data_IF_199348507286
#
_entry.id   IF_199348507286
#
_cell.length_a   1.000
_cell.length_b   1.000
_cell.length_c   1.000
_cell.angle_alpha   90.00
_cell.angle_beta   90.00
_cell.angle_gamma   90.00
#
_symmetry.space_group_name_H-M   'P 1'
#
loop_
_entity.id
_entity.type
_entity.pdbx_description
1 polymer ?
#
# COMPACT_ATOMS: atom_id res chain seq x y z
N UNK A 1 -18.82 -29.31 -33.53
CA UNK A 1 -16.99 -28.75 -32.98
C UNK A 1 -17.97 -27.85 -31.67
N UNK A 2 -18.29 -28.51 -30.71
CA UNK A 2 -18.76 -27.15 -29.38
C UNK A 2 -17.60 -26.35 -28.79
N UNK A 3 -17.38 -25.33 -29.03
CA UNK A 3 -16.37 -24.32 -28.02
C UNK A 3 -17.10 -24.44 -26.73
N UNK A 4 -16.53 -24.98 -25.77
CA UNK A 4 -17.11 -25.41 -24.60
C UNK A 4 -16.46 -23.67 -24.00
N UNK A 5 -17.76 -22.98 -23.65
CA UNK A 5 -16.80 -21.51 -22.95
C UNK A 5 -16.87 -21.76 -21.92
N UNK A 6 -15.74 -22.10 -20.98
CA UNK A 6 -14.95 -21.98 -19.91
C UNK A 6 -16.42 -20.78 -18.97
N UNK A 7 -17.09 -20.87 -18.36
CA UNK A 7 -17.32 -20.05 -17.45
C UNK A 7 -15.96 -20.19 -16.04
N UNK A 8 -15.15 -19.57 -16.10
CA UNK A 8 -14.56 -19.54 -14.73
C UNK A 8 -15.42 -18.66 -14.38
N UNK A 9 -16.36 -19.34 -13.04
CA UNK A 9 -16.36 -18.15 -11.89
C UNK A 9 -15.68 -17.86 -10.98
N UNK A 10 -15.05 -16.54 -11.40
CA UNK A 10 -14.29 -15.77 -10.67
C UNK A 10 -14.88 -15.81 -9.22
N UNK A 11 -14.24 -16.49 -8.01
CA UNK A 11 -14.56 -17.03 -6.99
C UNK A 11 -14.57 -15.23 -6.15
N UNK A 12 -15.55 -15.16 -5.50
CA UNK A 12 -15.90 -14.14 -4.67
C UNK A 12 -14.45 -13.92 -3.86
N UNK A 13 -13.55 -12.59 -3.97
CA UNK A 13 -12.57 -12.19 -3.20
C UNK A 13 -12.67 -12.34 -1.89
N UNK A 14 -11.72 -13.05 -1.73
CA UNK A 14 -11.58 -12.94 0.16
C UNK A 14 -11.45 -11.95 1.13
N UNK A 15 -12.20 -11.83 1.82
CA UNK A 15 -12.44 -10.86 3.09
C UNK A 15 -11.36 -11.04 4.26
N UNK A 16 -10.99 -10.30 4.66
CA UNK A 16 -10.21 -10.02 6.18
C UNK A 16 -10.24 -9.31 6.86
N UNK A 17 -10.36 -9.14 7.88
CA UNK A 17 -10.48 -8.26 8.90
C UNK A 17 -9.00 -7.66 9.57
N UNK A 18 -9.03 -6.05 9.44
CA UNK A 18 -8.25 -5.86 9.85
C UNK A 18 -8.30 -4.48 11.07
N UNK A 19 -7.66 -5.03 12.57
CA UNK A 19 -8.54 -4.84 13.69
C UNK A 19 -10.09 -4.26 13.42
N UNK A 20 -10.89 -5.52 12.93
CA UNK A 20 -12.17 -5.23 12.86
C UNK A 20 -13.03 -4.68 11.71
N UNK A 21 -11.82 -4.06 11.05
CA UNK A 21 -12.37 -3.38 9.44
C UNK A 21 -12.24 -4.47 8.45
N UNK A 22 -13.73 -4.63 7.95
CA UNK A 22 -13.78 -5.46 6.90
C UNK A 22 -13.28 -5.20 5.65
N UNK A 23 -12.29 -5.83 4.88
CA UNK A 23 -12.05 -5.41 3.70
C UNK A 23 -11.32 -6.36 3.07
N UNK A 24 -11.20 -6.36 1.33
CA UNK A 24 -10.77 -7.12 0.46
C UNK A 24 -9.24 -7.73 0.52
N UNK A 25 -9.10 -8.94 0.52
CA UNK A 25 -7.41 -9.28 1.29
C UNK A 25 -6.47 -9.12 0.43
N UNK A 26 -6.47 -8.22 -0.86
CA UNK A 26 -5.93 -7.79 -1.48
C UNK A 26 -6.54 -6.08 -1.59
N UNK A 27 -6.32 -4.96 -1.56
CA UNK A 27 -6.42 -3.47 -2.16
C UNK A 27 -5.56 -3.19 -3.07
N UNK A 28 -6.31 -1.93 -3.54
CA UNK A 28 -5.58 -1.40 -4.68
C UNK A 28 -5.16 -0.01 -4.39
N UNK A 29 -3.53 0.35 -4.52
CA UNK A 29 -3.05 1.55 -4.00
C UNK A 29 -3.27 2.15 -5.36
N UNK A 30 -3.34 3.45 -5.31
CA UNK A 30 -3.63 4.56 -5.87
C UNK A 30 -2.47 5.63 -6.19
N UNK A 31 -1.56 5.57 -5.44
CA UNK A 31 0.17 6.48 -6.09
C UNK A 31 0.41 6.77 -6.94
N UNK A 32 0.15 5.41 -7.93
CA UNK A 32 0.92 5.30 -9.03
C UNK A 32 0.45 6.28 -10.04
N UNK A 33 -1.07 6.31 -10.53
CA UNK A 33 -1.93 6.84 -10.96
C UNK A 33 -1.90 8.44 -11.33
N UNK A 34 -1.30 8.64 -10.16
CA UNK A 34 -1.03 10.60 -10.20
C UNK A 34 0.21 11.00 -10.16
N UNK A 35 0.50 10.33 -9.08
CA UNK A 35 2.10 10.74 -8.61
C UNK A 35 3.39 9.44 -8.67
N UNK A 36 4.86 10.09 -8.72
CA UNK A 36 6.09 9.02 -8.64
C UNK A 36 5.88 8.03 -10.07
N UNK A 37 6.87 7.53 -9.98
CA UNK A 37 7.26 6.86 -11.64
C UNK A 37 7.09 7.56 -13.16
N UNK A 38 5.88 7.07 -14.08
CA UNK A 38 5.63 7.97 -14.81
C UNK A 38 4.02 8.17 -14.56
N UNK A 39 3.49 8.60 -13.19
CA UNK A 39 2.06 9.32 -13.07
C UNK A 39 1.49 10.52 -13.46
N UNK A 40 2.72 11.57 -13.41
CA UNK A 40 2.33 12.35 -13.48
C UNK A 40 1.37 12.81 -14.26
N UNK A 41 1.43 12.33 -15.43
CA UNK A 41 1.04 12.36 -17.11
C UNK A 41 0.21 11.42 -17.38
N UNK A 42 -0.19 10.81 -16.54
CA UNK A 42 -1.49 9.68 -16.80
C UNK A 42 -2.66 9.92 -17.15
N UNK A 43 -3.03 8.95 -18.22
CA UNK A 43 -4.59 8.88 -18.50
C UNK A 43 -5.35 9.07 -17.15
N UNK A 44 -6.11 9.89 -16.91
CA UNK A 44 -6.93 9.44 -16.35
C UNK A 44 -8.43 8.73 -16.16
N UNK A 45 -8.66 8.74 -17.50
CA UNK A 45 -9.68 8.14 -18.00
C UNK A 45 -9.25 6.02 -17.74
N UNK A 46 -7.86 5.96 -18.26
CA UNK A 46 -7.37 4.65 -18.17
C UNK A 46 -7.21 4.41 -16.29
N UNK A 47 -6.48 5.40 -15.61
CA UNK A 47 -7.15 5.20 -14.02
C UNK A 47 -8.28 5.15 -13.28
N UNK A 48 -9.38 5.96 -14.09
CA UNK A 48 -10.50 5.48 -13.52
C UNK A 48 -11.20 4.43 -13.90
N UNK A 49 -10.53 3.32 -15.24
CA UNK A 49 -11.42 2.29 -15.54
C UNK A 49 -10.63 1.27 -14.88
N UNK A 50 -9.32 1.72 -14.29
CA UNK A 50 -8.52 0.50 -13.43
C UNK A 50 -8.88 0.56 -11.94
N UNK A 51 -9.56 1.66 -11.78
CA UNK A 51 -10.40 1.64 -10.23
C UNK A 51 -11.75 1.05 -10.54
N UNK A 52 -12.29 1.01 -11.16
CA UNK A 52 -13.99 -0.20 -11.61
C UNK A 52 -13.65 -0.94 -11.66
N UNK A 53 -12.30 -1.10 -12.62
CA UNK A 53 -12.40 -3.03 -12.64
C UNK A 53 -11.97 -3.90 -11.54
N UNK A 54 -10.92 -2.93 -11.04
CA UNK A 54 -10.67 -3.83 -9.38
C UNK A 54 -12.25 -3.52 -8.79
N UNK A 55 -12.93 -2.46 -8.44
CA UNK A 55 -14.24 -2.65 -8.19
C UNK A 55 -15.13 -4.01 -8.28
N UNK A 56 -15.49 -4.16 -9.72
CA UNK A 56 -16.00 -5.11 -10.29
C UNK A 56 -15.42 -6.53 -10.43
N UNK A 57 -14.12 -6.91 -10.29
CA UNK A 57 -13.68 -7.85 -9.49
C UNK A 57 -13.59 -8.07 -7.79
N UNK A 58 -14.35 -7.33 -7.29
CA UNK A 58 -14.63 -7.77 -5.74
C UNK A 58 -13.10 -7.13 -4.99
N UNK A 59 -12.50 -6.00 -5.33
CA UNK A 59 -11.45 -5.44 -4.44
C UNK A 59 -12.43 -4.26 -3.73
N UNK A 60 -12.53 -4.18 -2.21
CA UNK A 60 -12.98 -2.80 -1.24
C UNK A 60 -12.21 -2.38 -1.07
N UNK A 61 -10.70 -2.45 -0.69
CA UNK A 61 -9.84 -1.31 -0.09
C UNK A 61 -9.13 -1.15 -1.17
N UNK A 62 -9.23 0.92 -1.20
CA UNK A 62 -8.84 1.43 -1.74
C UNK A 62 -7.73 2.54 -0.93
N UNK A 63 -6.75 2.31 -1.53
CA UNK A 63 -5.80 3.41 -0.66
C UNK A 63 -5.15 4.56 -1.50
N UNK A 64 -5.64 5.63 -1.13
CA UNK A 64 -4.68 7.19 -1.72
C UNK A 64 -3.79 7.61 -0.54
N UNK A 65 -3.18 8.82 -0.33
CA UNK A 65 -2.72 9.95 0.30
C UNK A 65 -2.97 11.61 -0.19
N UNK A 66 -2.83 12.67 0.68
CA UNK A 66 -2.92 14.06 0.34
C UNK A 66 -1.74 14.49 -0.54
N UNK A 67 -1.03 13.81 -0.18
CA UNK A 67 0.43 14.29 -0.98
C UNK A 67 0.78 13.66 -2.29
N UNK A 68 -0.18 12.90 -2.59
CA UNK A 68 -0.18 12.28 -4.32
C UNK A 68 -0.39 13.03 -5.07
N UNK A 69 0.38 13.68 -6.26
CA UNK A 69 0.30 14.41 -7.14
C UNK A 69 -0.08 15.77 -6.79
N UNK A 70 0.41 16.92 -6.07
CA UNK A 70 -0.19 16.80 -4.48
C UNK A 70 -1.73 16.67 -4.87
N UNK A 71 -2.19 16.39 -4.12
CA UNK A 71 -4.14 16.73 -3.66
C UNK A 71 -4.79 16.00 -4.87
N UNK A 72 -4.35 15.90 -6.35
CA UNK A 72 -4.77 15.16 -7.60
C UNK A 72 -5.00 13.69 -7.58
N UNK A 73 -4.50 13.30 -6.32
CA UNK A 73 -5.17 11.58 -6.79
C UNK A 73 -5.97 11.39 -5.88
N UNK A 74 -6.54 12.44 -4.72
CA UNK A 74 -7.90 11.96 -4.33
C UNK A 74 -8.58 12.69 -5.14
N UNK A 75 -8.68 13.92 -5.72
CA UNK A 75 -9.80 14.47 -6.66
C UNK A 75 -10.05 13.24 -7.91
N UNK A 76 -9.06 12.40 -8.01
CA UNK A 76 -9.18 11.34 -9.49
C UNK A 76 -9.63 10.28 -8.84
N UNK A 77 -9.56 9.82 -7.23
CA UNK A 77 -10.03 8.95 -6.76
C UNK A 77 -11.71 9.49 -6.86
N UNK A 78 -11.95 10.46 -6.16
CA UNK A 78 -13.32 10.87 -5.62
C UNK A 78 -14.32 10.90 -7.23
N UNK A 79 -14.08 11.19 -8.15
CA UNK A 79 -14.50 11.14 -9.42
C UNK A 79 -14.74 9.64 -9.80
N UNK A 80 -13.46 8.91 -9.92
CA UNK A 80 -14.01 7.47 -10.12
C UNK A 80 -15.23 6.70 -8.90
N UNK A 81 -15.13 7.02 -7.95
CA UNK A 81 -16.07 7.27 -6.65
C UNK A 81 -17.09 7.43 -6.41
N UNK A 82 -17.36 8.54 -8.03
CA UNK A 82 -18.78 9.14 -8.40
C UNK A 82 -20.11 7.71 -8.84
N UNK A 83 -21.15 7.25 -7.47
CA UNK A 83 -22.14 6.65 -7.20
C UNK A 83 -21.80 5.40 -7.11
N UNK A 84 -20.26 5.11 -6.68
CA UNK A 84 -20.11 4.02 -6.07
C UNK A 84 -19.41 3.67 -4.87
N UNK A 85 -19.62 5.17 -3.88
CA UNK A 85 -18.74 5.59 -2.85
C UNK A 85 -19.13 3.90 -1.93
N UNK A 86 -20.34 3.45 -1.71
CA UNK A 86 -20.74 2.19 -0.44
C UNK A 86 -20.14 1.23 -0.96
N UNK A 87 -19.45 0.86 -1.60
CA UNK A 87 -18.81 -0.96 -2.32
C UNK A 87 -17.37 -0.19 -1.90
N UNK A 88 -17.14 0.91 -1.48
CA UNK A 88 -15.37 0.73 -0.46
C UNK A 88 -15.22 1.33 0.38
N UNK A 89 -14.14 0.39 0.88
CA UNK A 89 -13.60 0.81 2.24
C UNK A 89 -12.15 1.79 1.67
N UNK A 90 -12.61 3.82 1.97
CA UNK A 90 -11.97 4.33 1.08
C UNK A 90 -10.72 4.62 2.57
N UNK A 91 -9.64 4.43 1.81
CA UNK A 91 -8.09 5.09 3.25
C UNK A 91 -7.74 6.13 2.26
N UNK A 92 -7.35 7.30 3.50
CA UNK A 92 -5.98 8.05 2.76
C UNK A 92 -5.28 8.53 4.29
N UNK A 93 -4.46 9.52 3.71
CA UNK A 93 -3.40 9.95 4.55
C UNK A 93 -3.05 11.23 4.71
N UNK A 94 -2.61 11.77 5.86
CA UNK A 94 -2.64 13.02 6.33
C UNK A 94 -0.88 13.68 6.77
N UNK A 95 -0.47 14.74 6.82
CA UNK A 95 0.55 14.86 7.79
C UNK A 95 1.77 14.99 6.63
N UNK A 96 1.73 14.57 5.40
CA UNK A 96 3.24 14.84 4.58
C UNK A 96 2.47 16.76 3.72
N UNK A 97 3.10 17.56 3.90
CA UNK A 97 3.06 18.38 3.47
C UNK A 97 4.00 18.79 2.33
N UNK A 98 3.04 19.01 1.09
CA UNK A 98 4.13 19.57 -0.34
C UNK A 98 4.64 20.73 -0.40
N UNK A 99 6.28 20.83 -0.53
CA UNK A 99 6.40 22.71 -0.47
C UNK A 99 6.35 23.24 -1.65
N UNK A 100 5.68 24.36 -1.91
CA UNK A 100 4.54 24.74 -2.82
C UNK A 100 5.92 25.30 -3.88
N UNK A 101 7.33 24.98 -3.61
CA UNK A 101 8.34 25.48 -4.45
C UNK A 101 8.85 24.41 -4.83
N UNK A 102 8.44 22.88 -4.28
CA UNK A 102 9.12 22.23 -4.82
C UNK A 102 10.58 21.65 -3.53
N UNK A 103 10.87 20.56 -3.63
CA UNK A 103 11.43 20.18 -2.64
C UNK A 103 11.31 19.14 -1.66
N UNK A 104 12.00 19.47 -0.66
CA UNK A 104 11.66 18.01 0.63
C UNK A 104 10.21 18.29 1.30
N UNK A 105 9.14 17.74 1.54
CA UNK A 105 7.95 17.48 2.00
C UNK A 105 8.36 17.96 3.56
N UNK A 106 7.17 18.87 4.47
CA UNK A 106 7.23 19.04 6.07
C UNK A 106 6.52 17.87 6.52
N UNK A 107 6.97 17.77 7.57
CA UNK A 107 5.65 16.94 8.48
C UNK A 107 4.95 17.82 9.37
N UNK A 108 3.75 17.28 9.12
CA UNK A 108 3.07 18.65 10.50
C UNK A 108 1.50 17.26 10.84
N UNK A 109 1.55 16.61 12.12
CA UNK A 109 0.70 16.02 12.49
C UNK A 109 -0.01 16.85 13.70
N UNK A 110 0.13 18.33 13.84
CA UNK A 110 -0.65 18.91 14.81
C UNK A 110 -1.93 18.77 14.35
N UNK A 111 -3.03 18.84 15.86
CA UNK A 111 -4.37 18.87 15.82
C UNK A 111 -4.97 20.33 14.90
N UNK A 112 -4.63 21.45 14.45
CA UNK A 112 -4.85 22.22 13.73
C UNK A 112 -5.00 21.49 12.15
N UNK A 113 -3.54 21.39 12.08
CA UNK A 113 -3.28 20.71 10.53
C UNK A 113 -4.14 19.48 9.95
N UNK A 114 -4.72 18.59 11.18
CA UNK A 114 -5.25 17.28 11.08
C UNK A 114 -6.60 17.61 10.88
N UNK A 115 -7.44 18.90 11.44
CA UNK A 115 -8.47 19.17 10.81
C UNK A 115 -8.53 20.54 9.62
N UNK A 116 -7.38 20.68 9.03
CA UNK A 116 -7.94 21.50 8.02
C UNK A 116 -7.47 19.99 6.93
N UNK A 117 -6.80 19.45 7.16
CA UNK A 117 -6.33 17.91 6.27
C UNK A 117 -7.40 17.42 6.00
N UNK A 118 -8.15 17.37 6.93
CA UNK A 118 -9.48 16.00 7.27
C UNK A 118 -10.64 16.53 6.00
N UNK A 119 -11.01 18.23 6.25
CA UNK A 119 -11.69 18.98 5.45
C UNK A 119 -11.20 19.05 3.86
N UNK A 120 -10.22 19.19 3.57
CA UNK A 120 -9.56 19.06 2.25
C UNK A 120 -9.82 17.50 1.84
N UNK A 121 -9.44 16.61 2.33
CA UNK A 121 -9.88 14.98 1.84
C UNK A 121 -11.17 14.65 1.74
N UNK A 122 -12.04 14.92 2.80
CA UNK A 122 -13.08 14.84 2.18
C UNK A 122 -14.04 15.75 1.06
N UNK A 123 -13.23 17.12 0.65
CA UNK A 123 -13.76 17.59 -0.17
C UNK A 123 -13.13 16.98 -1.38
N UNK A 124 -12.17 17.01 -1.70
CA UNK A 124 -11.34 16.30 -2.74
C UNK A 124 -12.11 14.35 -3.07
N UNK A 125 -12.35 14.21 -2.58
CA UNK A 125 -12.88 12.87 -2.38
C UNK A 125 -14.43 12.66 -2.98
N UNK A 126 -15.04 14.35 -2.46
CA UNK A 126 -16.48 14.15 -2.71
C UNK A 126 -16.99 13.34 -1.63
N UNK A 127 -17.02 13.09 -0.54
CA UNK A 127 -17.39 12.29 0.54
C UNK A 127 -17.73 12.81 1.94
N UNK A 128 -18.37 12.55 2.33
CA UNK A 128 -18.98 12.90 4.14
C UNK A 128 -18.15 12.55 5.02
N UNK A 129 -17.27 11.13 4.48
CA UNK A 129 -16.43 10.54 5.83
C UNK A 129 -15.46 9.73 4.95
N UNK A 130 -14.51 9.76 5.83
CA UNK A 130 -13.39 8.71 5.24
C UNK A 130 -13.20 7.55 6.07
N UNK A 131 -12.80 6.08 5.55
CA UNK A 131 -13.15 4.64 6.72
C UNK A 131 -12.11 4.76 7.43
N UNK A 132 -10.92 4.79 6.52
CA UNK A 132 -9.53 4.54 7.56
C UNK A 132 -8.96 5.81 6.89
N UNK A 133 -8.29 6.78 8.08
CA UNK A 133 -7.22 7.96 8.22
C UNK A 133 -6.13 7.64 9.03
N UNK A 134 -4.70 7.86 8.01
CA UNK A 134 -3.52 7.46 8.54
C UNK A 134 -2.38 8.44 8.61
N UNK A 135 -1.96 8.59 9.87
CA UNK A 135 -1.13 9.82 10.01
C UNK A 135 -0.03 9.10 8.86
N UNK A 136 0.43 9.93 7.85
CA UNK A 136 1.22 9.38 6.72
C UNK A 136 2.98 9.20 7.29
N UNK A 137 3.27 9.98 8.22
CA UNK A 137 4.40 9.81 9.00
C UNK A 137 4.65 9.95 9.85
N UNK A 138 5.19 9.61 11.25
CA UNK A 138 5.75 10.19 12.45
C UNK A 138 5.87 11.31 12.48
N UNK A 139 5.31 12.17 13.39
CA UNK A 139 5.82 13.42 12.98
C UNK A 139 6.40 13.74 14.17
N UNK A 140 7.97 14.20 14.07
CA UNK A 140 8.71 14.07 15.43
C UNK A 140 8.55 15.65 16.30
N UNK A 141 7.74 16.22 15.95
CA UNK A 141 7.55 17.55 16.24
C UNK A 141 6.18 17.51 17.15
N UNK A 142 5.25 16.57 17.00
CA UNK A 142 3.80 16.49 17.34
C UNK A 142 4.09 15.20 18.28
N UNK A 143 3.75 15.05 19.98
CA UNK A 143 3.61 14.00 20.36
C UNK A 143 2.43 13.19 20.21
N UNK A 144 2.56 12.02 19.67
CA UNK A 144 1.99 10.75 19.09
C UNK A 144 0.82 10.76 19.84
N UNK A 145 0.27 11.03 20.98
CA UNK A 145 -0.55 11.28 21.83
C UNK A 145 -2.13 12.35 21.12
N UNK A 146 -1.22 13.39 20.71
CA UNK A 146 -2.01 14.76 20.76
C UNK A 146 -2.57 13.89 18.94
N UNK A 147 -1.86 13.69 18.46
CA UNK A 147 -2.27 13.06 16.85
C UNK A 147 -3.23 12.61 17.18
N UNK A 148 -3.25 11.36 17.93
CA UNK A 148 -4.40 10.27 17.82
C UNK A 148 -5.29 11.30 18.96
N UNK A 149 -5.11 12.30 19.65
CA UNK A 149 -6.19 12.69 20.28
C UNK A 149 -7.20 13.57 19.68
N UNK A 150 -6.98 14.08 18.55
CA UNK A 150 -7.07 15.13 17.55
C UNK A 150 -8.01 14.03 16.29
N UNK A 151 -7.40 12.83 16.10
CA UNK A 151 -8.20 11.92 15.25
C UNK A 151 -9.47 11.06 15.73
N UNK A 152 -9.38 10.84 17.44
CA UNK A 152 -10.31 10.44 18.01
C UNK A 152 -11.74 11.46 18.19
N UNK A 153 -11.29 12.30 18.15
CA UNK A 153 -12.58 13.42 18.00
C UNK A 153 -13.00 14.00 16.47
N UNK A 154 -12.27 13.43 15.54
CA UNK A 154 -12.80 13.03 13.97
C UNK A 154 -13.78 11.88 13.54
N UNK A 155 -13.01 10.69 14.51
CA UNK A 155 -14.30 9.53 14.52
C UNK A 155 -15.43 10.30 15.47
N UNK A 156 -15.53 11.01 16.94
CA UNK A 156 -16.59 11.09 17.25
C UNK A 156 -17.13 12.31 16.70
N UNK A 157 -17.18 13.05 15.81
CA UNK A 157 -17.91 13.38 14.74
C UNK A 157 -18.59 13.08 13.47
N UNK A 158 -17.75 11.95 13.04
CA UNK A 158 -18.14 11.14 11.86
C UNK A 158 -17.37 11.12 10.83
N UNK A 159 -16.47 12.34 10.64
CA UNK A 159 -15.71 12.27 9.89
C UNK A 159 -14.66 11.45 9.03
N UNK A 160 -14.21 10.53 10.35
CA UNK A 160 -13.58 9.34 9.64
C UNK A 160 -13.57 8.32 10.61
N UNK A 161 -13.93 6.96 10.08
CA UNK A 161 -14.27 5.56 11.19
C UNK A 161 -13.52 5.04 11.80
N UNK A 162 -11.94 4.76 11.09
CA UNK A 162 -11.07 4.25 11.78
C UNK A 162 -9.59 5.04 11.65
N UNK A 163 -8.40 4.53 12.77
CA UNK A 163 -7.43 5.79 12.57
C UNK A 163 -6.55 4.36 12.20
N UNK A 164 -5.61 4.95 11.04
CA UNK A 164 -4.08 4.51 10.98
C UNK A 164 -3.27 5.25 11.21
N UNK A 165 -2.18 4.38 11.52
CA UNK A 165 -0.30 5.05 11.57
C UNK A 165 0.31 4.60 9.83
N UNK A 166 1.06 5.07 9.74
CA UNK A 166 2.21 4.72 8.57
C UNK A 166 3.50 4.68 8.87
N UNK A 167 4.28 3.57 9.13
CA UNK A 167 5.89 3.82 8.85
C UNK A 167 5.94 4.04 10.69
N UNK A 168 5.02 3.39 11.82
CA UNK A 168 5.32 3.91 13.11
C UNK A 168 6.53 2.79 13.36
N UNK A 169 6.99 3.09 14.20
CA UNK A 169 7.61 1.50 15.05
C UNK A 169 6.64 1.30 16.25
N UNK A 170 7.19 0.01 16.88
CA UNK A 170 6.68 -0.25 17.49
C UNK A 170 6.12 0.36 19.18
N UNK A 171 6.91 1.14 19.66
CA UNK A 171 6.91 1.99 20.85
C UNK A 171 5.43 3.08 20.46
N UNK A 172 6.19 3.59 19.41
CA UNK A 172 5.07 4.21 18.80
C UNK A 172 3.35 4.33 18.97
N UNK A 173 3.44 2.72 18.02
CA UNK A 173 2.10 2.04 18.22
C UNK A 173 1.60 1.83 19.11
N UNK A 174 2.68 1.25 20.28
CA UNK A 174 1.81 0.83 21.88
C UNK A 174 0.89 2.36 22.23
N UNK A 175 2.17 3.68 22.39
CA UNK A 175 1.63 4.86 22.71
C UNK A 175 0.29 5.28 21.91
N UNK A 176 0.10 5.44 20.37
CA UNK A 176 -0.88 5.75 19.97
C UNK A 176 -1.81 5.12 20.27
N UNK A 177 -1.82 3.05 20.10
CA UNK A 177 -3.00 2.38 20.60
C UNK A 177 -3.72 2.76 21.87
N UNK A 178 -2.61 3.46 23.13
CA UNK A 178 -3.56 3.10 24.45
C UNK A 178 -3.70 4.54 24.51
N UNK A 179 -4.09 6.05 23.68
CA UNK A 179 -5.11 6.80 23.38
C UNK A 179 -6.36 6.65 22.98
N UNK A 180 -6.29 5.63 21.87
CA UNK A 180 -7.44 5.45 20.91
C UNK A 180 -7.14 4.39 20.29
N UNK A 181 -8.06 3.56 19.94
CA UNK A 181 -7.81 2.36 19.29
C UNK A 181 -7.12 2.11 17.63
N UNK A 182 -5.82 2.01 17.43
CA UNK A 182 -5.24 2.04 16.56
C UNK A 182 -5.90 0.53 15.31
N UNK A 183 -6.54 1.01 14.25
CA UNK A 183 -6.96 -0.20 13.26
C UNK A 183 -6.07 -0.64 12.59
N UNK A 184 -5.24 -0.15 11.81
CA UNK A 184 -4.43 -0.20 10.73
C UNK A 184 -2.96 0.20 10.95
N UNK A 185 -1.68 -0.54 11.17
CA UNK A 185 -0.52 0.35 10.50
C UNK A 185 -0.08 0.00 8.79
N UNK A 186 0.31 0.58 7.78
CA UNK A 186 0.57 0.63 6.98
C UNK A 186 2.04 0.62 7.09
N UNK A 187 3.50 -0.06 6.23
CA UNK A 187 4.30 -0.85 6.18
C UNK A 187 4.84 -0.93 5.27
N UNK A 188 5.92 -1.17 4.35
CA UNK A 188 6.21 -1.53 3.54
C UNK A 188 6.79 -2.59 3.62
N UNK A 189 6.50 -3.70 3.34
CA UNK A 189 6.54 -5.08 3.32
C UNK A 189 6.25 -6.07 2.08
N UNK A 190 7.59 -7.01 2.13
CA UNK A 190 7.44 -7.47 0.62
C UNK A 190 8.81 -9.02 1.40
N UNK A 191 8.78 -10.01 -0.10
CA UNK A 191 10.20 -10.53 -0.03
C UNK A 191 11.70 -9.67 0.15
N UNK A 192 11.42 -8.37 -0.92
CA UNK A 192 12.54 -7.32 -0.28
C UNK A 192 12.77 -6.41 1.09
N UNK A 193 11.71 -6.24 1.50
CA UNK A 193 11.59 -5.81 3.02
C UNK A 193 11.17 -6.34 4.05
N UNK A 194 12.09 -7.02 4.87
CA UNK A 194 11.25 -7.88 5.66
C UNK A 194 11.13 -7.02 7.67
N UNK A 195 11.82 -5.99 7.59
CA UNK A 195 12.13 -5.46 8.67
C UNK A 195 10.87 -5.53 9.83
N UNK A 196 9.66 -5.09 8.97
CA UNK A 196 8.47 -5.18 10.35
C UNK A 196 8.45 -6.49 10.93
N UNK A 197 9.07 -7.96 10.39
CA UNK A 197 9.05 -8.80 11.15
C UNK A 197 9.54 -8.97 12.69
N UNK A 198 10.53 -7.88 12.96
CA UNK A 198 11.21 -8.24 14.28
C UNK A 198 10.49 -8.11 14.90
N UNK A 199 10.15 -6.61 14.91
CA UNK A 199 8.90 -5.85 16.44
C UNK A 199 7.49 -5.31 15.73
N UNK A 200 7.17 -4.72 14.44
CA UNK A 200 6.19 -3.83 14.15
C UNK A 200 5.26 -4.87 14.18
N UNK A 201 5.32 -5.93 13.41
CA UNK A 201 4.29 -7.30 13.06
C UNK A 201 3.87 -8.13 14.48
N UNK A 202 5.07 -8.27 15.30
CA UNK A 202 4.73 -9.39 16.74
C UNK A 202 3.64 -7.87 17.19
N UNK A 203 4.01 -7.11 17.11
CA UNK A 203 3.36 -5.86 18.34
C UNK A 203 1.76 -5.54 17.58
N UNK A 204 2.03 -5.33 16.67
CA UNK A 204 0.28 -4.82 15.84
C UNK A 204 -0.61 -6.35 16.20
N UNK A 205 0.07 -7.91 16.28
CA UNK A 205 -0.81 -9.19 16.42
C UNK A 205 -1.29 -9.39 17.92
N UNK A 206 0.01 -8.61 18.82
CA UNK A 206 -0.68 -8.46 20.14
C UNK A 206 -1.59 -7.61 20.40
N UNK A 207 -1.35 -6.31 19.67
CA UNK A 207 -2.41 -5.30 20.03
C UNK A 207 -3.97 -5.60 19.06
N UNK A 208 -4.33 -6.42 18.43
CA UNK A 208 -5.08 -6.96 17.53
C UNK A 208 -5.23 -5.62 16.33
N UNK A 209 -4.23 -4.98 15.99
CA UNK A 209 -4.22 -4.33 14.83
C UNK A 209 -4.29 -5.22 13.08
N UNK A 210 -4.39 -4.58 12.49
CA UNK A 210 -4.49 -4.84 10.86
C UNK A 210 -3.11 -4.23 10.26
N UNK A 211 -2.49 -5.18 9.82
CA UNK A 211 -1.10 -4.56 8.58
C UNK A 211 -1.71 -4.36 7.05
N UNK A 212 -1.26 -3.19 6.74
CA UNK A 212 -1.44 -3.11 5.25
C UNK A 212 -0.19 -2.77 4.73
N UNK A 213 0.32 -4.08 3.80
CA UNK A 213 1.44 -3.69 3.29
C UNK A 213 2.01 -3.07 1.52
N UNK A 214 2.43 -1.92 1.62
CA UNK A 214 2.51 -1.14 0.90
C UNK A 214 3.35 -1.64 -0.31
N UNK A 215 3.71 -1.33 -1.26
CA UNK A 215 4.78 -1.72 -1.99
C UNK A 215 5.72 -3.30 -2.23
N UNK A 216 4.02 -3.91 -1.97
CA UNK A 216 4.10 -5.74 -1.85
C UNK A 216 4.83 -6.38 -2.96
N UNK A 217 5.45 -5.47 -4.50
CA UNK A 217 6.17 -6.21 -5.42
C UNK A 217 7.72 -5.63 -5.58
N UNK A 218 8.05 -4.77 -4.43
CA UNK A 218 9.31 -4.16 -4.22
C UNK A 218 9.24 -2.89 -5.44
N UNK A 219 8.93 -2.25 -5.60
CA UNK A 219 8.64 -0.94 -6.79
C UNK A 219 8.57 -1.19 -8.37
N UNK A 220 8.02 -2.51 -8.62
CA UNK A 220 8.02 -3.92 -9.64
C UNK A 220 9.55 -4.42 -9.76
N UNK A 221 10.26 -4.11 -8.81
CA UNK A 221 11.12 -5.73 -8.75
C UNK A 221 10.78 -6.85 -8.77
N UNK A 222 9.96 -7.02 -8.05
CA UNK A 222 9.68 -8.74 -7.76
C UNK A 222 8.69 -9.20 -8.82
N UNK A 223 8.35 -8.23 -9.83
CA UNK A 223 7.89 -8.69 -11.11
C UNK A 223 8.76 -9.86 -12.32
N UNK A 224 9.91 -9.12 -12.28
CA UNK A 224 10.89 -9.93 -12.96
C UNK A 224 10.87 -9.11 -14.34
N UNK A 225 10.25 -8.23 -14.50
CA UNK A 225 10.76 -7.12 -15.83
C UNK A 225 11.52 -5.90 -15.68
N UNK A 226 12.03 -6.04 -14.59
CA UNK A 226 13.68 -4.68 -14.24
C UNK A 226 14.74 -5.48 -14.59
N UNK A 227 14.97 -5.35 -15.71
CA UNK A 227 16.58 -5.94 -16.08
C UNK A 227 17.53 -5.24 -16.05
N UNK A 228 17.43 -3.92 -16.09
CA UNK A 228 18.72 -2.87 -16.03
C UNK A 228 17.73 -1.67 -15.47
N UNK A 229 18.71 -0.92 -15.35
CA UNK A 229 18.19 0.95 -14.38
C UNK A 229 18.34 1.65 -15.47
N UNK A 230 19.08 1.53 -16.60
CA UNK A 230 18.47 2.17 -17.54
C UNK A 230 17.04 1.94 -18.10
N UNK A 231 16.02 1.54 -17.63
CA UNK A 231 14.73 1.21 -18.06
C UNK A 231 13.73 2.33 -17.97
N UNK A 232 14.86 3.17 -16.82
CA UNK A 232 14.04 4.17 -15.89
C UNK A 232 13.65 5.44 -16.20
N UNK A 233 12.88 6.63 -16.77
CA UNK A 233 13.31 7.39 -17.21
C UNK A 233 13.60 8.38 -15.89
N UNK A 234 14.10 9.57 -16.75
CA UNK A 234 15.14 10.49 -15.65
C UNK A 234 14.24 10.68 -14.41
N UNK A 235 13.38 11.17 -14.67
CA UNK A 235 12.10 11.43 -13.78
C UNK A 235 12.07 10.23 -12.64
N UNK A 236 12.65 9.23 -12.63
CA UNK A 236 12.05 8.11 -12.03
C UNK A 236 12.38 7.60 -10.66
N UNK A 237 11.79 8.07 -9.50
CA UNK A 237 12.69 7.90 -7.87
C UNK A 237 13.04 6.72 -7.76
N UNK A 238 13.22 5.55 -8.57
CA UNK A 238 13.63 4.48 -8.69
C UNK A 238 15.22 4.73 -8.57
N UNK A 239 15.73 5.82 -9.57
CA UNK A 239 17.17 6.06 -9.82
C UNK A 239 18.49 6.72 -8.75
N UNK A 240 16.76 7.05 -7.44
CA UNK A 240 17.62 7.38 -6.39
C UNK A 240 17.63 6.76 -5.09
N UNK A 241 16.57 5.55 -5.43
CA UNK A 241 16.71 4.22 -3.92
C UNK A 241 18.48 3.48 -4.41
N UNK A 242 18.69 3.23 -2.87
CA UNK A 242 20.00 2.97 -3.00
C UNK A 242 19.69 1.13 -3.42
N UNK A 243 19.01 0.46 -3.11
CA UNK A 243 18.77 -0.81 -3.74
C UNK A 243 18.50 -0.81 -4.96
N UNK A 244 18.80 0.10 -6.09
CA UNK A 244 18.46 0.30 -7.43
C UNK A 244 20.02 0.67 -7.67
N UNK A 245 21.13 1.19 -6.62
CA UNK A 245 22.00 1.73 -7.10
C UNK A 245 23.27 0.46 -7.82
N UNK A 246 24.08 0.90 -8.93
CA UNK A 246 25.14 -0.57 -8.87
C UNK A 246 25.61 -1.10 -7.83
N UNK A 247 25.26 -2.48 -8.17
CA UNK A 247 25.85 -3.35 -6.92
C UNK A 247 25.21 -3.64 -6.00
N UNK A 248 24.23 -3.28 -5.67
CA UNK A 248 22.97 -3.58 -5.11
C UNK A 248 22.00 -4.02 -6.07
N UNK A 249 21.63 -3.70 -7.05
CA UNK A 249 21.32 -3.88 -8.14
C UNK A 249 21.08 -5.32 -8.27
N UNK A 250 22.51 -5.65 -8.99
CA UNK A 250 22.83 -6.99 -9.61
C UNK A 250 22.68 -7.82 -8.10
N UNK A 251 23.27 -7.73 -7.41
CA UNK A 251 22.78 -8.80 -6.07
C UNK A 251 21.40 -9.28 -5.57
N UNK A 252 20.40 -7.92 -5.65
CA UNK A 252 19.54 -8.20 -5.74
C UNK A 252 18.57 -8.87 -6.20
N UNK A 253 19.38 -9.13 -7.50
CA UNK A 253 18.67 -9.75 -9.03
C UNK A 253 18.42 -11.47 -8.35
N UNK A 254 19.24 -12.13 -6.98
CA UNK A 254 19.32 -13.10 -6.74
C UNK A 254 17.67 -13.58 -6.10
N UNK A 255 17.37 -12.54 -5.53
CA UNK A 255 15.94 -12.55 -4.80
C UNK A 255 14.86 -12.61 -6.26
N UNK A 256 14.90 -11.84 -7.34
CA UNK A 256 13.89 -11.73 -8.43
C UNK A 256 14.42 -13.55 -8.87
N UNK A 257 15.83 -13.73 -9.00
CA UNK A 257 16.03 -15.68 -9.64
C UNK A 257 14.83 -16.25 -9.22
N UNK A 258 15.14 -16.65 -7.60
CA UNK A 258 14.19 -17.28 -6.60
C UNK A 258 12.32 -17.24 -7.10
N UNK A 259 11.93 -16.25 -7.02
CA UNK A 259 10.80 -15.71 -7.27
C UNK A 259 10.24 -16.31 -8.69
N UNK A 260 11.30 -16.11 -9.83
CA UNK A 260 10.89 -16.41 -10.92
C UNK A 260 10.93 -17.80 -11.48
N UNK A 261 11.98 -18.54 -10.68
CA UNK A 261 12.11 -20.00 -10.46
C UNK A 261 10.94 -20.49 -10.03
N UNK A 262 10.11 -20.20 -8.57
CA UNK A 262 9.32 -20.68 -7.95
C UNK A 262 7.93 -20.37 -8.69
N UNK A 263 7.76 -19.35 -9.41
CA UNK A 263 6.37 -18.79 -10.65
C UNK A 263 6.25 -19.65 -11.91
N UNK A 264 7.55 -20.43 -12.29
CA UNK A 264 7.67 -21.67 -12.89
C UNK A 264 6.77 -22.73 -12.73
N UNK A 265 7.66 -23.21 -11.30
CA UNK A 265 7.15 -24.53 -10.71
C UNK A 265 5.99 -24.07 -10.55
N UNK A 266 4.71 -23.57 -10.50
CA UNK A 266 3.53 -22.97 -9.92
C UNK A 266 2.52 -22.57 -10.79
N UNK A 267 3.44 -22.41 -12.41
CA UNK A 267 2.51 -21.80 -14.00
C UNK A 267 1.76 -20.35 -13.06
N UNK A 268 2.51 -19.66 -12.14
CA UNK A 268 1.72 -18.54 -11.90
C UNK A 268 3.08 -17.10 -12.64
N UNK A 269 2.55 -15.67 -12.70
CA UNK A 269 3.29 -14.87 -13.07
C UNK A 269 4.62 -14.55 -10.95
N UNK A 270 5.42 -13.95 -11.21
CA UNK A 270 6.36 -14.01 -10.03
C UNK A 270 5.82 -12.64 -9.30
N UNK A 271 5.24 -11.91 -10.10
CA UNK A 271 4.14 -11.01 -9.33
C UNK A 271 3.33 -11.21 -8.17
N UNK A 272 2.35 -12.35 -9.21
CA UNK A 272 1.71 -13.34 -8.43
C UNK A 272 2.03 -14.68 -7.44
N UNK A 273 3.11 -14.96 -6.89
CA UNK A 273 3.86 -14.99 -6.32
C UNK A 273 4.43 -14.67 -4.98
N UNK A 274 5.03 -13.48 -5.31
CA UNK A 274 5.46 -12.42 -4.39
C UNK A 274 4.15 -11.75 -3.82
N UNK A 275 3.03 -11.79 -4.23
CA UNK A 275 1.70 -11.34 -3.66
C UNK A 275 1.61 -12.83 -2.86
N UNK A 276 1.23 -13.87 -3.64
CA UNK A 276 0.82 -15.03 -2.56
C UNK A 276 1.81 -15.63 -1.29
N UNK A 277 3.24 -15.26 -1.12
CA UNK A 277 4.01 -15.11 -0.33
C UNK A 277 3.51 -14.21 0.50
N UNK A 278 3.76 -12.97 0.61
CA UNK A 278 2.60 -12.06 1.50
C UNK A 278 1.49 -12.69 2.05
N UNK A 279 0.84 -12.87 1.19
CA UNK A 279 -0.76 -13.32 1.39
C UNK A 279 -0.14 -14.65 2.66
N UNK A 280 0.60 -15.06 2.95
CA UNK A 280 1.05 -16.42 3.45
C UNK A 280 1.40 -16.22 4.98
N UNK A 281 1.80 -14.87 5.27
CA UNK A 281 2.25 -14.22 6.55
C UNK A 281 1.30 -14.04 6.90
N UNK A 282 0.00 -14.17 6.73
CA UNK A 282 -0.90 -13.61 8.17
C UNK A 282 -2.47 -13.65 6.89
N UNK A 283 -3.12 -13.71 8.56
CA UNK A 283 -4.81 -13.55 8.13
C UNK A 283 -4.91 -12.21 7.93
N UNK A 284 -4.07 -11.33 8.75
CA UNK A 284 -4.38 -9.74 9.38
C UNK A 284 -3.32 -8.97 8.33
N UNK A 285 -2.62 -9.55 7.35
CA UNK A 285 -2.21 -8.77 6.23
C UNK A 285 -3.01 -8.79 4.52
N UNK A 286 -3.07 -6.76 4.55
CA UNK A 286 -3.67 -6.71 2.90
C UNK A 286 -2.62 -6.18 2.53
N UNK A 287 -2.15 -6.38 1.40
CA UNK A 287 -1.33 -6.29 0.41
C UNK A 287 -1.70 -4.95 -0.50
N UNK A 288 -1.46 -4.13 -0.72
CA UNK A 288 -2.00 -2.70 -1.48
C UNK A 288 -1.24 -2.58 -2.59
N UNK A 289 -0.73 -3.77 -3.21
CA UNK A 289 -0.30 -2.91 -4.89
C UNK A 289 -0.95 -2.68 -5.94
N UNK A 290 0.00 -0.85 -5.93
CA UNK A 290 -0.73 -0.03 -6.93
C UNK A 290 -0.56 -0.22 -8.40
N UNK A 291 -1.32 0.12 -9.30
CA UNK A 291 -1.11 0.27 -10.56
C UNK A 291 -2.15 1.02 -11.00
N UNK A 292 -1.75 1.41 -12.49
CA UNK A 292 -3.23 2.33 -13.43
C UNK A 292 -3.05 1.20 -14.45
N UNK A 293 -3.02 0.37 -14.57
CA UNK A 293 -3.59 -1.03 -15.69
C UNK A 293 -4.37 -1.57 -15.68
N UNK A 294 -5.46 -2.03 -15.72
CA UNK A 294 -6.09 -2.79 -15.69
C UNK A 294 -6.06 -4.35 -15.71
N UNK A 295 -5.22 -4.25 -17.02
CA UNK A 295 -4.38 -6.08 -16.85
C UNK A 295 -3.64 -6.30 -15.32
N UNK A 296 -3.08 -5.41 -14.91
CA UNK A 296 -2.33 -5.95 -13.44
C UNK A 296 -3.07 -5.56 -12.39
N UNK A 297 -4.34 -4.87 -12.41
CA UNK A 297 -5.43 -5.48 -11.33
C UNK A 297 -5.49 -6.99 -11.53
N UNK A 298 -6.04 -7.51 -12.62
CA UNK A 298 -6.32 -8.75 -12.41
C UNK A 298 -4.90 -9.82 -12.79
N UNK A 299 -3.83 -9.56 -12.83
CA UNK A 299 -2.73 -10.49 -12.31
C UNK A 299 -2.69 -10.20 -10.91
N UNK A 300 -2.89 -8.86 -10.17
CA UNK A 300 -2.65 -8.63 -8.56
C UNK A 300 -3.69 -9.68 -7.97
N UNK A 301 -5.03 -9.63 -8.50
CA UNK A 301 -5.96 -10.61 -7.66
C UNK A 301 -5.90 -11.56 -8.05
N UNK A 302 -5.48 -12.32 -9.20
CA UNK A 302 -5.08 -13.55 -9.33
C UNK A 302 -4.22 -14.37 -8.47
N UNK A 303 -3.18 -13.60 -7.86
CA UNK A 303 -2.60 -14.33 -6.88
C UNK A 303 -3.37 -14.73 -5.65
N UNK A 304 -4.17 -14.36 -5.43
CA UNK A 304 -5.27 -14.77 -4.06
C UNK A 304 -5.23 -16.54 -4.47
N UNK A 305 -5.44 -16.94 -5.62
CA UNK A 305 -5.62 -18.07 -6.46
C UNK A 305 -4.04 -19.24 -6.17
N UNK A 306 -2.95 -18.37 -5.83
CA UNK A 306 -1.63 -19.17 -5.91
C UNK A 306 -1.61 -20.17 -4.83
N UNK A 307 -1.26 -21.33 -4.78
CA UNK A 307 -1.18 -22.10 -4.08
C UNK A 307 0.67 -22.68 -3.54
N UNK A 308 1.07 -21.76 -2.89
CA UNK A 308 2.94 -22.20 -2.81
C UNK A 308 2.83 -23.18 -1.44
N UNK A 309 3.57 -24.47 -1.75
CA UNK A 309 3.87 -25.50 -1.07
C UNK A 309 4.37 -24.88 0.61
N UNK A 310 4.47 -25.58 1.46
CA UNK A 310 5.44 -25.62 2.31
C UNK A 310 6.96 -25.30 2.28
N UNK A 311 7.59 -25.82 1.34
CA UNK A 311 8.90 -26.38 0.93
C UNK A 311 9.42 -24.63 -0.07
N UNK A 312 8.59 -24.49 -0.74
CA UNK A 312 7.84 -23.37 -1.50
C UNK A 312 8.23 -21.82 -0.89
N UNK A 313 7.53 -21.63 0.10
CA UNK A 313 7.18 -21.14 1.52
C UNK A 313 8.72 -20.75 2.18
N UNK A 314 9.28 -21.59 2.37
CA UNK A 314 10.63 -21.95 2.97
C UNK A 314 11.55 -21.33 2.13
N UNK A 315 12.10 -21.59 1.00
CA UNK A 315 12.99 -21.39 -0.09
C UNK A 315 12.51 -19.75 -0.54
N UNK A 316 11.17 -19.28 -0.56
CA UNK A 316 11.33 -17.46 -0.60
C UNK A 316 11.34 -16.95 0.77
N UNK A 317 10.93 -17.61 2.01
CA UNK A 317 11.53 -16.88 3.16
C UNK A 317 12.94 -17.22 3.91
N UNK A 318 13.31 -17.71 3.49
CA UNK A 318 14.89 -18.03 3.09
C UNK A 318 15.66 -17.34 2.85
N UNK A 319 15.37 -16.26 1.30
CA UNK A 319 16.06 -15.83 0.98
C UNK A 319 16.69 -14.37 1.87
N UNK A 320 17.54 -14.45 1.39
CA UNK A 320 18.66 -13.12 1.99
C UNK A 320 18.06 -11.44 2.29
N UNK A 321 18.48 -10.52 2.73
CA UNK A 321 17.59 -9.04 2.78
C UNK A 321 17.66 -8.66 1.86
N UNK A 322 17.44 -7.80 1.07
CA UNK A 322 17.78 -6.86 -0.15
C UNK A 322 18.85 -5.84 0.33
N UNK A 323 20.10 -5.56 -0.49
CA UNK A 323 21.26 -4.89 -0.26
C UNK A 323 20.58 -3.60 -0.79
N UNK A 324 21.43 -2.58 0.74
CA UNK A 324 20.32 -1.48 0.41
C UNK A 324 19.49 -0.50 0.96
N UNK A 325 19.48 0.15 1.90
CA UNK A 325 18.32 1.03 2.06
C UNK A 325 17.05 1.50 1.47
N UNK A 326 16.13 1.16 2.25
CA UNK A 326 14.58 1.40 1.56
C UNK A 326 14.43 2.61 0.86
N UNK A 327 15.15 3.77 1.54
CA UNK A 327 15.62 5.07 0.90
C UNK A 327 16.84 5.65 1.12
N UNK A 328 17.10 6.64 0.07
CA UNK A 328 17.97 7.32 0.73
C UNK A 328 18.21 8.10 1.61
N UNK A 329 17.29 8.74 2.54
CA UNK A 329 16.95 9.16 3.73
C UNK A 329 16.04 8.53 4.64
N UNK A 330 16.63 7.71 5.64
CA UNK A 330 15.70 7.12 6.75
C UNK A 330 14.74 7.74 7.66
N UNK A 331 15.18 8.96 7.65
CA UNK A 331 14.90 9.68 9.05
C UNK A 331 13.10 9.75 8.84
N UNK A 332 12.13 9.87 7.98
CA UNK A 332 10.89 9.41 8.04
C UNK A 332 10.38 8.31 8.67
N UNK A 333 10.94 7.59 8.61
CA UNK A 333 10.94 5.85 9.53
C UNK A 333 11.32 5.70 10.38
N UNK A 334 9.97 5.40 11.78
CA UNK A 334 10.44 5.56 12.89
C UNK A 334 10.65 3.87 13.35
#
# INVERSE_FOLDING_TARGET
>A
MLRRVISTSVGRMEHISLGGLDVSRIGLGAMSMSAFYTGANSDDSEAIRTIHTALDLGVTFLDTAEIYGPYRNEELVGRALAGRRDEVVLATKFGMLSHPAGGQYRLDSSPENIRTAVEGSLKRLATDHIDLYYQHRVDPNTPIEDTVGALAELVREGKIRHIGLSEAGAATIRRAHAVHPITAVQTEYSLWTRDPEAQVLPTMRELGIGFVAYSPLGRGFLTGTIQSTDQFADNDIRRTHPRFAAGNFEQNLNIVGEVVAVAGEVGASPAQVALAWLLAQGKDIAPIPGTKRVSRVQENIAAESVQLTEQQLHRLTALAPAVGDRYADMSPID
#
